data_IF_607206429389
#
_entry.id   IF_607206429389
#
_cell.length_a   1.000
_cell.length_b   1.000
_cell.length_c   1.000
_cell.angle_alpha   90.00
_cell.angle_beta   90.00
_cell.angle_gamma   90.00
#
_symmetry.space_group_name_H-M   'P 1'
#
loop_
_entity.id
_entity.type
_entity.pdbx_description
1 polymer ?
#
# COMPACT_ATOMS: atom_id res chain seq x y z
N UNK A 1 18.40 -7.33 14.15
CA UNK A 1 19.58 -6.76 12.82
C UNK A 1 19.55 -7.11 11.98
N UNK A 2 19.32 -7.11 10.35
CA UNK A 2 19.48 -8.17 9.21
C UNK A 2 21.29 -7.23 9.17
N UNK A 3 22.19 -8.49 8.24
CA UNK A 3 23.72 -8.53 7.61
C UNK A 3 23.71 -8.81 6.62
N UNK A 4 23.66 -7.38 5.54
CA UNK A 4 24.17 -8.01 4.51
C UNK A 4 25.67 -7.60 3.98
N UNK A 5 26.65 -8.08 3.18
CA UNK A 5 27.58 -7.68 2.81
C UNK A 5 26.99 -7.90 1.48
N UNK A 6 27.77 -6.24 0.67
CA UNK A 6 28.11 -6.10 -0.85
C UNK A 6 29.36 -6.57 -1.10
N UNK A 7 30.08 -7.11 -2.24
CA UNK A 7 31.47 -6.93 -2.33
C UNK A 7 31.34 -6.84 -4.20
N UNK A 8 32.86 -6.72 -4.75
CA UNK A 8 33.08 -6.39 -5.54
C UNK A 8 34.68 -7.61 -5.81
N UNK A 9 33.59 -8.89 -7.06
CA UNK A 9 34.21 -9.86 -7.49
C UNK A 9 34.92 -9.73 -8.60
N UNK A 10 36.10 -10.27 -8.54
CA UNK A 10 37.22 -10.00 -9.69
C UNK A 10 37.45 -11.75 -10.29
N UNK A 11 36.75 -12.24 -11.11
CA UNK A 11 36.68 -13.06 -11.70
C UNK A 11 38.29 -12.86 -12.43
N UNK A 12 39.23 -14.32 -12.22
CA UNK A 12 40.72 -14.76 -12.90
C UNK A 12 40.43 -13.98 -14.20
N UNK A 13 40.99 -13.71 -15.03
CA UNK A 13 41.05 -13.54 -16.72
C UNK A 13 41.35 -14.99 -17.27
N UNK A 14 40.74 -15.80 -17.42
CA UNK A 14 41.08 -16.95 -18.10
C UNK A 14 40.45 -16.84 -19.49
N UNK A 15 41.29 -16.38 -20.56
CA UNK A 15 41.73 -15.60 -22.13
C UNK A 15 40.67 -14.55 -22.77
N UNK A 16 40.39 -13.93 -22.61
CA UNK A 16 40.66 -12.99 -24.46
C UNK A 16 38.79 -12.08 -23.97
N UNK A 17 38.64 -12.01 -22.44
CA UNK A 17 37.62 -10.84 -22.90
C UNK A 17 37.47 -10.17 -21.27
N UNK A 18 38.02 -8.54 -21.20
CA UNK A 18 37.97 -7.94 -20.07
C UNK A 18 37.39 -8.41 -19.11
N UNK A 19 38.13 -7.74 -17.46
CA UNK A 19 38.04 -7.98 -16.81
C UNK A 19 36.49 -7.71 -16.20
N UNK A 20 36.12 -9.08 -15.99
CA UNK A 20 34.20 -9.03 -15.67
C UNK A 20 34.67 -8.96 -14.28
N UNK A 21 33.90 -7.56 -13.58
CA UNK A 21 33.70 -7.03 -12.62
C UNK A 21 32.61 -7.31 -12.42
N UNK A 22 32.10 -8.62 -10.79
CA UNK A 22 30.73 -8.61 -10.55
C UNK A 22 30.42 -8.09 -9.19
N UNK A 23 29.17 -7.59 -9.28
CA UNK A 23 28.90 -7.09 -7.74
C UNK A 23 28.15 -8.04 -7.35
N UNK A 24 28.57 -8.97 -5.99
CA UNK A 24 27.64 -9.81 -5.19
C UNK A 24 26.94 -9.69 -3.58
N UNK A 25 26.31 -9.61 -3.82
CA UNK A 25 25.29 -9.31 -2.51
C UNK A 25 25.13 -11.44 -1.37
N UNK A 26 25.54 -10.88 -0.49
CA UNK A 26 25.75 -12.38 0.78
C UNK A 26 24.83 -11.84 2.04
N UNK A 27 24.07 -12.36 1.89
CA UNK A 27 23.11 -12.20 3.16
C UNK A 27 23.86 -13.36 4.59
N UNK A 28 24.29 -12.71 6.00
CA UNK A 28 24.98 -13.16 6.81
C UNK A 28 24.00 -13.64 7.80
N UNK A 29 23.16 -13.29 8.02
CA UNK A 29 22.08 -13.52 9.05
C UNK A 29 21.42 -12.40 9.52
N UNK A 30 20.43 -12.95 10.36
CA UNK A 30 19.82 -12.11 11.50
C UNK A 30 20.09 -11.98 12.72
N UNK A 31 20.49 -11.09 13.59
CA UNK A 31 21.07 -10.86 14.63
C UNK A 31 19.82 -10.31 15.31
N UNK A 32 19.40 -10.87 16.53
CA UNK A 32 18.76 -10.43 17.90
C UNK A 32 19.45 -9.38 18.62
N UNK A 33 18.25 -8.43 18.70
CA UNK A 33 19.13 -7.18 19.29
C UNK A 33 17.94 -6.23 20.25
N UNK A 34 18.17 -6.94 21.25
CA UNK A 34 17.63 -6.47 22.53
C UNK A 34 16.93 -4.83 22.71
N UNK A 35 18.23 -4.05 21.91
CA UNK A 35 17.81 -2.41 22.14
C UNK A 35 18.27 -1.68 20.64
N UNK A 36 17.14 -0.80 20.32
CA UNK A 36 17.30 -0.44 18.84
C UNK A 36 17.80 1.20 19.43
N UNK A 37 18.48 1.39 20.16
CA UNK A 37 19.68 2.35 20.44
C UNK A 37 20.45 2.44 19.37
N UNK A 38 21.01 3.64 18.72
CA UNK A 38 22.09 3.47 17.60
C UNK A 38 23.48 3.19 18.05
N UNK A 39 24.02 3.36 19.16
CA UNK A 39 25.13 3.14 19.91
C UNK A 39 24.62 1.61 20.25
N UNK A 40 23.74 0.91 20.64
CA UNK A 40 23.89 -0.44 21.19
C UNK A 40 23.78 -1.42 19.43
N UNK A 41 23.09 -0.63 18.55
CA UNK A 41 23.31 -1.55 17.23
C UNK A 41 25.03 -1.02 16.15
N UNK A 42 25.30 -0.36 16.47
CA UNK A 42 26.71 0.01 16.23
C UNK A 42 27.39 -1.07 17.15
N UNK A 43 27.45 -1.18 18.10
CA UNK A 43 28.04 -1.83 19.18
C UNK A 43 27.69 -3.94 18.88
N UNK A 44 26.88 -4.20 18.77
CA UNK A 44 26.63 -5.46 18.33
C UNK A 44 26.89 -5.58 16.72
N UNK A 45 26.55 -4.60 15.47
CA UNK A 45 27.20 -4.90 14.55
C UNK A 45 28.50 -5.37 14.19
N UNK A 46 29.40 -4.12 15.59
CA UNK A 46 30.92 -4.20 15.13
C UNK A 46 31.09 -5.48 15.45
N UNK A 47 30.44 -6.23 16.57
CA UNK A 47 31.04 -6.94 17.30
C UNK A 47 30.76 -8.21 16.48
N UNK A 48 29.81 -8.21 15.61
CA UNK A 48 29.47 -9.48 14.97
C UNK A 48 30.13 -9.71 13.34
N UNK A 49 30.81 -8.48 13.10
CA UNK A 49 31.70 -8.60 11.93
C UNK A 49 32.91 -9.07 12.27
N UNK A 50 33.58 -8.86 13.80
CA UNK A 50 34.70 -9.33 14.00
C UNK A 50 34.28 -10.73 14.63
N UNK A 51 33.55 -11.18 14.92
CA UNK A 51 32.81 -12.38 15.04
C UNK A 51 33.12 -13.27 13.51
N UNK A 52 33.28 -13.15 12.38
CA UNK A 52 32.46 -13.02 10.59
C UNK A 52 34.26 -12.81 10.40
N UNK A 53 35.20 -12.64 10.78
CA UNK A 53 36.90 -12.10 10.49
C UNK A 53 36.53 -11.52 9.48
N UNK A 54 35.61 -10.54 9.35
CA UNK A 54 35.93 -9.07 8.21
C UNK A 54 36.64 -8.26 9.09
N UNK A 55 37.71 -7.85 8.01
CA UNK A 55 38.12 -6.39 8.40
C UNK A 55 37.70 -5.33 8.14
N UNK A 56 37.39 -4.38 10.01
CA UNK A 56 36.25 -3.00 9.65
C UNK A 56 36.77 -2.17 9.02
N UNK A 57 38.06 -2.27 8.84
CA UNK A 57 39.00 -0.98 8.03
C UNK A 57 38.83 -0.80 6.10
N UNK A 58 38.68 -2.18 5.97
CA UNK A 58 37.95 -2.57 4.80
C UNK A 58 36.46 -2.37 4.76
N UNK A 59 35.55 -2.21 5.66
CA UNK A 59 33.91 -1.84 5.23
C UNK A 59 33.81 -0.32 4.97
N UNK A 60 32.83 -0.40 4.60
CA UNK A 60 31.99 0.52 4.47
C UNK A 60 30.57 0.60 4.95
N UNK A 61 29.57 1.00 5.60
CA UNK A 61 28.55 1.04 6.39
C UNK A 61 27.55 1.44 5.65
N UNK A 62 26.36 1.14 5.30
CA UNK A 62 24.75 1.94 5.00
C UNK A 62 24.04 1.37 6.10
N UNK A 63 23.29 1.87 6.84
CA UNK A 63 22.45 2.06 7.75
C UNK A 63 20.88 1.82 6.97
N UNK A 64 20.76 1.04 6.85
CA UNK A 64 18.50 1.10 6.61
C UNK A 64 17.62 0.98 8.49
N UNK A 65 17.91 2.22 8.64
CA UNK A 65 17.17 2.44 9.90
C UNK A 65 15.76 3.50 9.71
N UNK A 66 14.59 2.63 9.50
CA UNK A 66 13.58 3.52 9.71
C UNK A 66 13.39 4.71 10.99
N UNK A 67 14.55 4.71 11.65
CA UNK A 67 14.48 5.37 11.98
C UNK A 67 14.30 7.28 12.54
N UNK A 68 13.32 7.48 13.21
CA UNK A 68 12.93 8.80 13.56
C UNK A 68 13.35 10.28 13.57
N UNK A 69 15.39 9.76 13.21
CA UNK A 69 16.25 11.04 13.07
C UNK A 69 16.40 10.70 11.50
N UNK A 70 16.80 10.14 10.48
CA UNK A 70 16.36 10.59 9.29
C UNK A 70 15.12 11.05 8.72
N UNK A 71 15.57 12.41 9.44
CA UNK A 71 14.52 13.11 9.15
C UNK A 71 14.09 13.74 7.95
N UNK A 72 14.36 12.77 6.53
CA UNK A 72 14.27 13.58 5.18
C UNK A 72 14.04 12.04 4.44
N UNK A 73 12.91 12.47 4.10
CA UNK A 73 12.38 11.12 3.14
C UNK A 73 13.37 10.26 1.79
N UNK A 74 13.65 9.34 2.00
CA UNK A 74 14.31 8.73 1.26
C UNK A 74 13.74 7.56 0.07
N UNK A 75 14.31 8.18 -1.09
CA UNK A 75 13.68 7.58 -2.05
C UNK A 75 13.64 5.86 -2.13
N UNK A 76 12.57 5.16 -2.05
CA UNK A 76 12.54 3.84 -1.97
C UNK A 76 11.99 3.27 -3.12
N UNK A 77 12.55 1.82 -3.36
CA UNK A 77 12.42 1.48 -4.55
C UNK A 77 11.30 1.09 -4.72
N UNK A 78 10.43 0.67 -5.66
CA UNK A 78 9.18 0.13 -5.43
C UNK A 78 9.16 -1.04 -5.33
N UNK A 79 8.41 -1.99 -4.47
CA UNK A 79 8.11 -3.06 -4.60
C UNK A 79 6.45 -3.98 -4.67
N UNK A 80 6.27 -4.64 -5.44
CA UNK A 80 5.39 -5.07 -6.24
C UNK A 80 4.31 -5.69 -4.93
N UNK A 81 4.84 -5.97 -4.04
CA UNK A 81 3.89 -7.28 -3.50
C UNK A 81 3.41 -6.68 -2.08
N UNK A 82 3.86 -5.43 -2.09
CA UNK A 82 3.65 -4.65 -0.55
C UNK A 82 2.23 -3.37 -1.14
N UNK A 83 1.13 -3.09 -1.00
CA UNK A 83 0.91 -1.47 -1.11
C UNK A 83 1.18 -0.62 -0.47
N UNK A 84 1.87 -0.49 0.53
CA UNK A 84 1.97 -0.09 1.61
C UNK A 84 3.45 0.66 0.96
N UNK A 85 4.06 -0.26 0.65
CA UNK A 85 5.55 0.18 -0.47
C UNK A 85 5.02 1.38 -1.15
N UNK A 86 4.53 1.66 -1.91
CA UNK A 86 3.74 2.18 -3.09
C UNK A 86 3.91 3.84 -2.51
N UNK A 87 3.20 3.81 -1.30
CA UNK A 87 2.91 5.16 -1.00
C UNK A 87 4.65 5.73 -0.36
N UNK A 88 5.34 4.71 0.69
CA UNK A 88 6.62 5.12 0.42
C UNK A 88 7.40 5.82 -0.16
N UNK A 89 7.08 5.26 -1.63
CA UNK A 89 8.08 5.94 -2.82
C UNK A 89 7.31 6.87 -3.01
N UNK A 90 6.24 7.25 -3.07
CA UNK A 90 5.52 8.65 -2.88
C UNK A 90 5.80 9.69 -2.32
N UNK A 91 6.22 9.36 -1.44
CA UNK A 91 6.30 10.29 -0.02
C UNK A 91 7.86 11.21 -0.07
N UNK A 92 8.79 10.73 -0.47
CA UNK A 92 9.86 11.52 -1.06
C UNK A 92 9.59 12.19 -2.14
N UNK A 93 8.76 12.37 -3.35
CA UNK A 93 8.50 12.78 -4.39
C UNK A 93 7.67 13.78 -4.30
N UNK A 94 6.63 13.52 -3.15
CA UNK A 94 5.89 14.64 -3.11
C UNK A 94 6.18 16.09 -2.06
N UNK A 95 7.05 15.60 -1.31
CA UNK A 95 7.79 16.34 -0.25
C UNK A 95 9.07 17.05 -0.43
N UNK A 96 9.85 16.12 -1.16
CA UNK A 96 11.50 16.69 -1.71
C UNK A 96 11.81 16.13 -3.22
N UNK A 97 10.74 17.04 -4.16
CA UNK A 97 10.92 17.03 -5.28
C UNK A 97 11.88 17.77 -5.76
N UNK A 98 12.23 18.39 -5.09
CA UNK A 98 12.97 19.72 -5.51
C UNK A 98 14.67 19.09 -5.56
N UNK A 99 14.96 18.49 -4.04
CA UNK A 99 15.84 17.96 -3.36
C UNK A 99 16.35 16.90 -4.39
N UNK A 100 15.58 15.92 -5.13
CA UNK A 100 15.34 14.57 -6.15
C UNK A 100 15.81 15.71 -7.20
N UNK A 101 15.29 16.96 -8.20
CA UNK A 101 15.61 17.19 -9.37
C UNK A 101 17.05 17.80 -9.36
N UNK A 102 17.47 18.70 -7.97
CA UNK A 102 19.01 18.96 -8.21
C UNK A 102 20.11 17.53 -7.85
N UNK A 103 19.63 16.69 -7.60
CA UNK A 103 20.24 15.30 -7.35
C UNK A 103 20.27 14.93 -8.89
N UNK A 104 19.35 14.82 -9.78
CA UNK A 104 19.33 14.18 -11.12
C UNK A 104 20.41 15.34 -11.81
N UNK A 105 20.01 16.67 -11.50
CA UNK A 105 20.77 17.30 -12.44
C UNK A 105 22.23 17.06 -11.88
N UNK A 106 22.60 17.07 -10.63
CA UNK A 106 24.05 16.66 -10.15
C UNK A 106 24.61 15.30 -10.94
N UNK A 107 24.09 14.57 -11.07
CA UNK A 107 24.44 13.32 -11.64
C UNK A 107 24.50 13.39 -13.37
N UNK A 108 23.87 14.40 -13.34
CA UNK A 108 23.68 14.87 -15.20
C UNK A 108 25.24 15.66 -15.45
N UNK A 109 25.29 16.26 -14.49
CA UNK A 109 26.81 17.15 -14.99
C UNK A 109 27.76 16.70 -14.73
N UNK A 110 27.93 15.64 -14.45
CA UNK A 110 29.40 14.92 -13.63
C UNK A 110 30.24 14.56 -14.73
N UNK A 111 31.46 15.26 -14.52
CA UNK A 111 32.34 14.74 -15.99
C UNK A 111 32.69 13.54 -15.89
N UNK A 112 32.59 12.48 -14.50
CA UNK A 112 33.60 11.50 -14.49
C UNK A 112 32.46 10.37 -15.36
N UNK A 113 31.02 10.72 -15.15
CA UNK A 113 30.11 9.89 -16.40
C UNK A 113 30.33 10.00 -17.84
N UNK A 114 30.96 11.00 -18.43
CA UNK A 114 31.40 11.32 -19.16
C UNK A 114 32.15 10.24 -20.26
N UNK A 115 33.09 9.60 -19.54
CA UNK A 115 34.17 9.37 -20.14
C UNK A 115 33.71 7.56 -20.31
N UNK A 116 32.86 7.11 -19.83
CA UNK A 116 32.39 5.74 -20.15
C UNK A 116 30.87 5.66 -20.70
N UNK A 117 30.96 4.70 -21.91
CA UNK A 117 29.16 4.49 -22.52
C UNK A 117 28.37 4.72 -21.75
N UNK A 118 28.03 3.55 -20.36
CA UNK A 118 27.02 3.48 -19.50
C UNK A 118 27.22 4.36 -18.51
N UNK A 119 28.13 5.33 -18.52
CA UNK A 119 27.81 6.63 -17.33
C UNK A 119 26.96 7.55 -18.30
N UNK A 120 27.23 7.68 -19.46
CA UNK A 120 26.71 8.61 -20.36
C UNK A 120 25.24 8.30 -20.89
N UNK A 121 24.84 6.89 -20.90
CA UNK A 121 23.53 6.73 -20.23
C UNK A 121 22.51 7.09 -19.19
N UNK A 122 23.72 6.71 -18.24
CA UNK A 122 22.77 7.23 -16.79
C UNK A 122 22.90 8.67 -16.89
N UNK A 123 23.45 9.48 -17.31
CA UNK A 123 23.67 10.93 -17.23
C UNK A 123 22.26 11.51 -18.59
N UNK A 124 22.20 10.82 -19.17
CA UNK A 124 20.47 11.35 -20.04
C UNK A 124 19.95 10.72 -19.78
N UNK A 125 19.67 9.71 -19.18
CA UNK A 125 18.61 8.48 -18.14
C UNK A 125 17.96 10.29 -17.23
N UNK A 126 19.18 10.61 -16.34
CA UNK A 126 18.67 11.20 -14.82
C UNK A 126 18.55 13.02 -15.70
N UNK A 127 19.01 13.26 -16.61
CA UNK A 127 18.45 14.37 -17.35
C UNK A 127 16.87 14.32 -17.67
N UNK A 128 16.42 13.00 -18.70
CA UNK A 128 15.30 12.80 -19.12
C UNK A 128 14.13 12.74 -17.92
N UNK A 129 14.67 12.21 -16.78
CA UNK A 129 13.84 12.17 -15.55
C UNK A 129 13.65 13.45 -14.95
N UNK A 130 15.40 14.17 -15.01
CA UNK A 130 14.69 15.84 -14.30
C UNK A 130 13.55 16.42 -15.13
N UNK A 131 13.24 16.62 -16.76
CA UNK A 131 12.74 16.98 -17.45
C UNK A 131 11.23 16.58 -16.97
N UNK A 132 10.90 15.11 -17.02
CA UNK A 132 9.44 14.67 -16.69
C UNK A 132 9.00 14.60 -15.43
N UNK A 133 9.98 15.03 -14.50
CA UNK A 133 9.45 15.54 -12.96
C UNK A 133 8.82 17.05 -13.17
N UNK A 134 9.59 17.92 -13.66
CA UNK A 134 9.15 19.41 -14.04
C UNK A 134 7.90 19.46 -14.79
N UNK A 135 7.37 18.31 -15.53
CA UNK A 135 6.13 18.46 -16.22
C UNK A 135 4.74 18.72 -15.27
N UNK A 136 4.13 19.66 -15.43
CA UNK A 136 3.18 20.03 -14.81
C UNK A 136 1.93 19.01 -14.21
N UNK A 137 1.73 18.57 -15.37
CA UNK A 137 0.69 17.07 -15.17
C UNK A 137 1.19 15.76 -14.64
N UNK A 138 2.60 15.79 -14.44
CA UNK A 138 3.50 14.99 -13.25
C UNK A 138 3.23 14.87 -12.20
N UNK A 139 3.38 16.43 -11.66
CA UNK A 139 3.14 16.89 -10.75
C UNK A 139 1.53 16.80 -9.69
N UNK A 140 1.10 17.10 -10.82
CA UNK A 140 -0.66 16.99 -10.67
C UNK A 140 -0.85 15.65 -10.33
N UNK A 141 -0.56 14.54 -11.01
CA UNK A 141 -0.45 13.07 -11.20
C UNK A 141 -0.13 13.03 -9.84
N UNK A 142 1.03 13.00 -9.41
CA UNK A 142 1.69 12.44 -7.92
C UNK A 142 0.99 13.32 -6.75
N UNK A 143 0.61 14.35 -7.00
CA UNK A 143 -0.76 15.05 -5.38
C UNK A 143 -1.64 14.06 -5.56
N UNK A 144 -2.20 13.95 -6.67
CA UNK A 144 -3.54 13.17 -6.58
C UNK A 144 -3.05 11.63 -6.31
N UNK A 145 -2.20 10.67 -6.53
CA UNK A 145 -2.24 9.72 -6.08
C UNK A 145 -1.49 9.76 -5.25
N UNK A 146 -0.64 10.42 -4.38
CA UNK A 146 -0.40 10.44 -2.94
C UNK A 146 -1.82 10.33 -1.76
N UNK A 147 -2.39 11.51 -2.38
CA UNK A 147 -3.59 11.86 -1.63
C UNK A 147 -4.46 10.77 -1.74
N UNK A 148 -4.77 10.14 -3.12
CA UNK A 148 -5.46 8.59 -2.43
C UNK A 148 -4.99 7.76 -1.71
N UNK A 149 -3.48 7.39 -2.29
CA UNK A 149 -2.85 6.11 -1.08
C UNK A 149 -2.91 6.40 0.15
N UNK A 150 -3.06 7.75 0.69
CA UNK A 150 -3.07 7.93 1.94
C UNK A 150 -3.77 7.67 2.88
N UNK A 151 -5.22 8.18 1.99
CA UNK A 151 -6.43 7.88 2.75
C UNK A 151 -6.89 6.12 2.80
N UNK A 152 -6.09 5.58 1.75
CA UNK A 152 -6.10 3.83 1.81
C UNK A 152 -5.11 3.73 2.35
N UNK A 153 -4.15 3.91 3.14
CA UNK A 153 -3.28 3.62 3.35
C UNK A 153 -3.12 3.54 5.10
N UNK A 154 -4.04 4.55 5.28
CA UNK A 154 -4.61 4.38 6.85
C UNK A 154 -6.09 3.83 7.13
N UNK A 155 -6.33 3.59 6.34
CA UNK A 155 -7.49 2.28 6.21
C UNK A 155 -6.67 1.23 6.82
N UNK A 156 -5.85 1.02 5.86
CA UNK A 156 -4.82 -0.60 6.07
C UNK A 156 -4.13 -0.75 7.12
N UNK A 157 -3.61 -0.17 7.62
CA UNK A 157 -2.90 0.25 9.13
C UNK A 157 -4.17 0.02 10.01
N UNK A 158 -4.89 0.34 9.97
CA UNK A 158 -5.91 0.03 11.31
C UNK A 158 -7.18 -1.56 10.72
N UNK A 159 -6.99 -2.16 9.31
CA UNK A 159 -7.29 -3.10 9.24
C UNK A 159 -6.37 -4.35 9.82
N UNK A 160 -5.38 -4.25 9.61
CA UNK A 160 -4.38 -4.75 10.09
C UNK A 160 -3.90 -5.31 11.87
N UNK A 161 -4.59 -4.19 12.25
CA UNK A 161 -4.21 -4.16 13.38
C UNK A 161 -5.29 -5.75 14.42
N UNK A 162 -4.63 -6.45 15.15
CA UNK A 162 -5.15 -7.71 15.66
C UNK A 162 -6.30 -7.61 16.65
N UNK A 163 -6.56 -6.60 17.08
CA UNK A 163 -7.35 -6.13 18.15
C UNK A 163 -8.61 -4.79 17.76
N UNK A 164 -8.66 -4.85 16.06
CA UNK A 164 -9.82 -4.00 15.65
C UNK A 164 -11.42 -5.22 15.08
N UNK A 165 -12.09 -4.43 15.77
CA UNK A 165 -13.73 -5.45 15.37
C UNK A 165 -13.77 -4.57 14.37
N UNK A 166 -14.94 -5.98 14.25
CA UNK A 166 -15.51 -5.89 11.98
C UNK A 166 -16.38 -4.75 12.32
N UNK A 167 -16.83 -4.12 13.41
CA UNK A 167 -17.86 -2.48 12.96
C UNK A 167 -16.44 -1.46 13.11
N UNK A 168 -15.91 -0.93 13.62
CA UNK A 168 -14.61 -0.51 13.80
C UNK A 168 -13.86 -0.46 12.03
N UNK A 169 -13.86 -1.91 12.02
CA UNK A 169 -13.02 -2.16 10.30
C UNK A 169 -14.16 -1.51 9.45
N UNK A 170 -15.33 -2.03 10.02
CA UNK A 170 -16.64 -1.52 8.39
C UNK A 170 -16.69 0.19 8.67
N UNK A 171 -16.61 0.81 9.68
CA UNK A 171 -16.58 2.40 9.99
C UNK A 171 -15.43 2.71 9.38
N UNK A 172 -14.47 2.60 9.63
CA UNK A 172 -13.17 2.68 8.84
C UNK A 172 -13.30 2.70 6.94
N UNK A 173 -13.67 1.55 6.66
CA UNK A 173 -13.98 1.49 5.24
C UNK A 173 -14.74 2.59 5.03
N UNK A 174 -15.91 2.80 5.34
CA UNK A 174 -16.40 3.60 4.96
C UNK A 174 -16.57 5.23 5.40
N UNK A 175 -15.86 5.61 6.55
CA UNK A 175 -14.47 6.98 6.21
C UNK A 175 -13.71 7.20 4.70
N UNK A 176 -13.37 6.23 4.91
CA UNK A 176 -12.39 6.12 3.16
C UNK A 176 -12.81 6.30 2.43
N UNK A 177 -14.35 5.32 2.38
CA UNK A 177 -14.85 5.85 0.63
C UNK A 177 -15.54 7.07 0.59
N UNK A 178 -16.32 7.56 1.84
CA UNK A 178 -16.46 9.00 1.82
C UNK A 178 -15.85 10.07 1.81
N UNK A 179 -14.32 9.70 1.86
CA UNK A 179 -13.60 10.94 2.02
C UNK A 179 -13.32 11.04 0.12
N UNK A 180 -12.53 9.84 -0.42
CA UNK A 180 -12.52 9.88 -1.61
C UNK A 180 -13.87 10.07 -3.06
N UNK A 181 -15.10 9.92 -2.27
CA UNK A 181 -16.30 10.95 -2.87
C UNK A 181 -16.29 12.13 -2.73
N UNK A 182 -15.77 12.72 -1.68
CA UNK A 182 -15.54 14.03 -1.30
C UNK A 182 -14.41 14.93 -2.46
N UNK A 183 -13.53 13.82 -2.49
CA UNK A 183 -12.74 14.58 -3.13
C UNK A 183 -12.60 14.63 -4.82
N UNK A 184 -13.73 13.29 -5.07
CA UNK A 184 -14.29 13.52 -6.77
C UNK A 184 -15.35 14.65 -6.78
N UNK A 185 -14.83 16.03 -7.06
CA UNK A 185 -15.53 16.62 -7.67
C UNK A 185 -14.65 18.29 -7.87
N UNK A 186 -15.06 19.04 -8.71
CA UNK A 186 -14.14 20.13 -8.92
C UNK A 186 -13.24 21.04 -8.33
N UNK A 187 -14.01 20.94 -6.65
CA UNK A 187 -13.22 21.80 -5.97
C UNK A 187 -11.92 20.98 -5.69
N UNK A 188 -12.33 19.88 -5.09
CA UNK A 188 -11.16 18.90 -4.92
C UNK A 188 -10.00 19.18 -5.87
N UNK A 189 -10.62 18.35 -7.31
CA UNK A 189 -9.29 18.90 -8.27
C UNK A 189 -8.95 20.25 -8.11
N UNK A 190 -9.39 21.48 -7.82
CA UNK A 190 -8.96 22.55 -7.77
C UNK A 190 -7.72 22.77 -6.61
N UNK A 191 -7.39 22.11 -5.71
CA UNK A 191 -6.90 21.84 -4.69
C UNK A 191 -5.79 20.96 -4.94
N UNK A 192 -5.90 19.90 -5.58
CA UNK A 192 -4.52 19.56 -6.44
C UNK A 192 -3.94 20.42 -7.16
N UNK A 193 -4.78 21.42 -7.80
CA UNK A 193 -3.84 21.78 -9.02
C UNK A 193 -2.78 23.14 -7.90
N UNK A 194 -3.91 23.80 -6.82
CA UNK A 194 -3.06 24.62 -5.73
C UNK A 194 -1.96 23.85 -5.83
N UNK A 195 -1.71 22.54 -4.88
CA UNK A 195 -0.66 22.06 -4.35
C UNK A 195 0.62 21.86 -5.00
N UNK A 196 -0.27 21.26 -6.38
CA UNK A 196 0.82 21.25 -8.14
C UNK A 196 1.34 22.52 -8.12
N UNK A 197 0.40 23.74 -7.76
CA UNK A 197 1.09 24.87 -8.12
C UNK A 197 2.18 24.82 -7.28
N UNK A 198 2.36 25.02 -6.25
CA UNK A 198 3.15 25.22 -4.80
C UNK A 198 4.54 24.61 -5.25
N UNK A 199 4.54 23.02 -5.65
CA UNK A 199 5.49 22.25 -6.06
C UNK A 199 6.29 22.54 -7.04
N UNK A 200 5.58 23.25 -8.22
CA UNK A 200 6.03 24.19 -9.52
C UNK A 200 7.28 24.96 -9.30
N UNK A 201 6.28 25.82 -7.94
CA UNK A 201 6.76 27.29 -7.98
C UNK A 201 8.22 26.99 -7.19
N UNK A 202 8.14 26.04 -6.49
CA UNK A 202 9.68 25.28 -5.83
C UNK A 202 10.63 25.05 -6.96
N UNK A 203 10.06 24.80 -8.03
CA UNK A 203 11.06 23.92 -8.79
C UNK A 203 11.06 25.31 -10.10
N UNK A 204 10.50 26.17 -10.05
CA UNK A 204 10.44 27.54 -10.99
C UNK A 204 10.41 26.96 -12.21
N UNK A 205 9.09 26.15 -12.01
CA UNK A 205 8.49 25.46 -13.76
C UNK A 205 7.16 26.53 -14.16
N UNK A 206 7.00 25.82 -15.34
CA UNK A 206 5.62 26.78 -15.87
C UNK A 206 4.78 25.99 -15.37
N UNK A 207 3.74 26.71 -14.90
CA UNK A 207 2.07 26.01 -14.34
C UNK A 207 1.18 25.90 -15.31
N UNK A 208 1.35 24.82 -16.91
CA UNK A 208 0.44 24.75 -17.82
C UNK A 208 0.10 23.56 -18.52
N UNK A 209 -0.65 23.19 -18.47
CA UNK A 209 -0.89 22.13 -19.25
C UNK A 209 -0.66 22.23 -20.87
N UNK A 210 0.78 21.37 -21.57
CA UNK A 210 1.34 20.99 -22.77
C UNK A 210 0.14 21.04 -23.98
N UNK A 211 -0.38 21.89 -24.89
CA UNK A 211 -1.19 21.51 -25.62
C UNK A 211 -0.35 21.19 -26.45
N UNK A 212 -0.73 19.62 -27.19
CA UNK A 212 -0.23 18.62 -27.94
C UNK A 212 -1.03 19.22 -29.30
N UNK A 213 -0.26 20.16 -30.16
CA UNK A 213 -1.22 20.61 -31.51
C UNK A 213 -1.10 19.28 -32.04
N UNK A 214 -2.03 18.16 -32.07
CA UNK A 214 -2.26 17.22 -32.92
C UNK A 214 -2.76 17.85 -33.98
N UNK A 215 -1.82 17.77 -35.58
CA UNK A 215 -2.71 18.43 -36.87
C UNK A 215 -4.16 17.37 -36.72
N UNK A 216 -5.13 18.55 -36.44
CA UNK A 216 -6.12 17.40 -37.16
C UNK A 216 -6.56 17.15 -38.25
N UNK A 217 -6.62 15.69 -38.60
CA UNK A 217 -7.11 15.43 -40.46
C UNK A 217 -8.24 15.67 -40.26
N UNK A 218 -8.76 16.76 -40.72
CA UNK A 218 -10.31 17.01 -40.88
C UNK A 218 -10.72 16.27 -42.11
N UNK A 219 -11.76 15.49 -41.72
CA UNK A 219 -12.27 14.48 -42.92
C UNK A 219 -13.34 15.20 -43.35
N UNK A 220 -13.22 15.08 -45.05
CA UNK A 220 -14.15 15.63 -45.69
C UNK A 220 -15.66 15.43 -45.91
N UNK A 221 -16.05 16.35 -45.35
CA UNK A 221 -17.84 16.06 -45.34
C UNK A 221 -18.36 15.55 -46.34
N UNK A 222 -19.42 15.08 -46.68
CA UNK A 222 -20.55 15.02 -47.47
C UNK A 222 -21.60 15.97 -47.56
N UNK A 223 -21.83 16.37 -46.47
CA UNK A 223 -22.78 16.46 -46.27
C UNK A 223 -22.91 18.18 -45.42
N UNK A 224 -23.61 19.34 -45.25
CA UNK A 224 -23.87 21.21 -44.68
C UNK A 224 -24.00 20.55 -43.25
N UNK A 225 -25.90 19.89 -43.43
CA UNK A 225 -25.86 19.72 -41.82
C UNK A 225 -25.32 18.49 -40.92
N UNK A 226 -23.85 17.82 -41.78
CA UNK A 226 -23.08 17.06 -40.13
C UNK A 226 -22.76 17.94 -39.56
N UNK A 227 -22.86 17.93 -38.01
CA UNK A 227 -22.57 18.38 -36.75
C UNK A 227 -21.28 18.29 -36.62
N UNK A 228 -20.68 19.37 -36.31
CA UNK A 228 -18.96 19.08 -35.79
C UNK A 228 -18.82 18.19 -34.60
N UNK A 229 -18.32 16.90 -35.06
CA UNK A 229 -17.75 16.37 -34.00
C UNK A 229 -16.58 16.89 -33.32
N UNK A 230 -17.34 18.19 -32.34
CA UNK A 230 -16.24 18.83 -31.51
C UNK A 230 -16.07 18.39 -29.77
N UNK A 231 -15.20 17.84 -29.15
CA UNK A 231 -14.55 18.03 -27.92
C UNK A 231 -13.18 19.23 -28.07
N UNK A 232 -13.33 20.45 -28.57
CA UNK A 232 -12.77 20.67 -27.54
C UNK A 232 -12.67 20.75 -26.18
N UNK A 233 -11.62 19.77 -25.55
CA UNK A 233 -11.71 19.55 -24.45
C UNK A 233 -10.19 20.73 -23.88
N UNK A 234 -10.05 21.78 -22.96
CA UNK A 234 -9.22 22.19 -22.72
C UNK A 234 -7.98 21.20 -21.84
N UNK A 235 -7.08 21.31 -21.96
CA UNK A 235 -6.13 20.22 -21.97
C UNK A 235 -5.72 19.67 -20.03
N UNK A 236 -6.33 21.36 -19.51
CA UNK A 236 -6.81 21.24 -17.86
C UNK A 236 -8.01 19.88 -17.68
N UNK A 237 -9.27 20.51 -18.60
CA UNK A 237 -10.28 19.90 -18.55
C UNK A 237 -10.06 18.23 -18.98
N UNK A 238 -9.11 17.72 -20.20
CA UNK A 238 -9.40 16.26 -20.60
C UNK A 238 -8.61 15.67 -19.23
N UNK A 239 -7.68 16.33 -18.82
CA UNK A 239 -6.76 15.79 -17.75
C UNK A 239 -8.10 15.33 -16.37
N UNK A 240 -8.46 16.66 -16.17
CA UNK A 240 -9.67 16.15 -15.28
C UNK A 240 -10.59 15.59 -15.57
N UNK A 241 -11.15 14.73 -16.05
CA UNK A 241 -11.74 14.14 -16.76
C UNK A 241 -11.28 12.41 -17.26
N UNK A 242 -10.37 12.40 -17.88
CA UNK A 242 -9.47 10.91 -18.40
C UNK A 242 -8.44 10.61 -17.35
N UNK A 243 -8.23 11.33 -16.69
CA UNK A 243 -7.12 11.16 -15.11
C UNK A 243 -7.56 11.51 -14.06
N UNK A 244 -7.78 12.56 -13.40
CA UNK A 244 -8.29 12.74 -12.24
C UNK A 244 -9.66 11.88 -11.53
N UNK A 245 -10.94 12.48 -12.01
CA UNK A 245 -11.83 11.88 -11.97
C UNK A 245 -12.34 9.78 -12.37
N UNK A 246 -10.91 9.53 -13.12
CA UNK A 246 -10.87 8.22 -14.05
C UNK A 246 -10.23 7.49 -12.48
N UNK A 247 -9.23 8.25 -12.16
CA UNK A 247 -8.55 7.16 -11.32
C UNK A 247 -9.10 6.93 -9.60
N UNK A 248 -10.05 8.18 -9.18
CA UNK A 248 -10.56 8.33 -8.09
C UNK A 248 -12.08 7.37 -8.66
N UNK A 249 -12.47 7.25 -9.35
CA UNK A 249 -13.53 6.12 -9.27
C UNK A 249 -13.37 4.77 -9.34
N UNK A 250 -12.18 4.23 -10.25
CA UNK A 250 -11.37 3.05 -10.42
C UNK A 250 -11.18 2.77 -8.33
N UNK A 251 -10.76 3.81 -8.15
CA UNK A 251 -10.37 3.85 -6.50
C UNK A 251 -11.57 3.52 -5.47
N UNK A 252 -12.75 4.23 -5.71
CA UNK A 252 -13.96 4.35 -5.31
C UNK A 252 -14.24 3.12 -5.79
N UNK A 253 -14.23 2.71 -6.27
CA UNK A 253 -15.34 1.37 -7.11
C UNK A 253 -14.51 -0.23 -6.96
N UNK A 254 -13.26 0.15 -6.80
CA UNK A 254 -12.30 -1.61 -6.15
C UNK A 254 -12.50 -1.00 -4.93
N UNK A 255 -12.27 -0.16 -3.76
CA UNK A 255 -13.01 -0.13 -2.21
C UNK A 255 -14.45 -0.88 -1.89
N UNK A 256 -15.35 -0.48 -2.85
CA UNK A 256 -16.67 -0.22 -2.59
C UNK A 256 -16.38 -2.34 -2.99
N UNK A 257 -16.35 -2.73 -4.11
CA UNK A 257 -16.12 -4.03 -4.45
C UNK A 257 -16.01 -4.42 -3.46
N UNK A 258 -14.79 -4.74 -2.90
CA UNK A 258 -13.79 -5.46 -1.71
C UNK A 258 -14.16 -5.32 -0.62
N UNK A 259 -15.09 -4.21 -0.04
CA UNK A 259 -15.77 -3.88 1.46
C UNK A 259 -17.27 -4.68 1.18
N UNK A 260 -17.63 -4.79 -0.14
CA UNK A 260 -19.25 -5.45 0.06
C UNK A 260 -19.52 -6.62 1.03
N UNK A 261 -18.06 -7.61 0.91
CA UNK A 261 -18.27 -9.05 1.57
C UNK A 261 -18.33 -8.40 3.22
N UNK A 262 -16.89 -7.99 3.45
CA UNK A 262 -17.01 -7.22 5.10
C UNK A 262 -17.76 -6.74 5.16
N UNK A 263 -18.83 -6.08 4.66
CA UNK A 263 -20.21 -5.16 5.39
C UNK A 263 -21.33 -6.35 5.08
N UNK A 264 -21.35 -7.31 4.39
CA UNK A 264 -22.41 -8.46 4.62
C UNK A 264 -22.04 -9.06 5.62
N UNK A 265 -20.79 -9.27 5.87
CA UNK A 265 -20.25 -10.17 7.17
C UNK A 265 -20.67 -9.29 8.51
N UNK A 266 -20.97 -8.26 8.39
CA UNK A 266 -21.02 -6.99 10.03
C UNK A 266 -22.72 -7.00 9.97
N UNK A 267 -23.64 -7.04 8.81
CA UNK A 267 -24.88 -7.38 9.22
C UNK A 267 -24.99 -8.55 9.74
N UNK A 268 -24.34 -9.51 9.05
CA UNK A 268 -24.89 -11.23 9.78
C UNK A 268 -24.18 -11.48 11.30
N UNK A 269 -23.33 -10.73 11.67
CA UNK A 269 -21.85 -11.10 12.91
C UNK A 269 -22.13 -9.99 13.86
N UNK A 270 -21.96 -8.82 13.32
CA UNK A 270 -21.82 -7.63 13.90
C UNK A 270 -22.06 -7.11 15.15
N UNK A 271 -23.63 -7.50 15.12
CA UNK A 271 -23.91 -7.85 16.33
C UNK A 271 -23.97 -8.65 17.64
N UNK A 272 -22.73 -9.31 17.14
CA UNK A 272 -22.19 -10.32 18.82
C UNK A 272 -20.80 -9.63 18.94
N UNK A 273 -20.57 -8.78 18.02
CA UNK A 273 -19.50 -8.04 18.64
C UNK A 273 -19.38 -7.30 20.09
N UNK A 274 -20.96 -6.11 19.71
CA UNK A 274 -21.10 -5.25 20.00
C UNK A 274 -22.53 -5.47 21.17
N UNK A 275 -22.10 -6.54 21.92
CA UNK A 275 -23.02 -7.18 22.84
C UNK A 275 -23.96 -6.17 23.84
N UNK A 276 -22.22 -5.09 24.57
CA UNK A 276 -23.65 -4.05 25.22
C UNK A 276 -23.66 -3.05 24.59
N UNK A 277 -23.85 -2.55 23.44
CA UNK A 277 -24.63 -1.30 22.58
C UNK A 277 -26.29 -2.17 22.81
N UNK A 278 -26.36 -3.92 22.37
CA UNK A 278 -27.70 -4.75 22.44
C UNK A 278 -28.44 -4.14 24.04
N UNK A 279 -27.34 -4.27 25.23
CA UNK A 279 -28.61 -3.61 26.33
C UNK A 279 -29.13 -2.64 26.68
N UNK A 280 -28.79 -1.75 25.24
CA UNK A 280 -29.57 -0.13 25.11
C UNK A 280 -30.55 -0.58 23.95
N UNK A 281 -30.38 -1.33 22.56
CA UNK A 281 -31.02 -1.61 21.66
C UNK A 281 -32.88 -2.31 22.12
N UNK A 282 -33.53 -2.19 21.34
CA UNK A 282 -34.58 -2.51 21.43
C UNK A 282 -34.55 -4.06 21.43
N UNK A 283 -35.44 -4.76 21.70
CA UNK A 283 -35.58 -6.03 21.95
C UNK A 283 -35.90 -6.77 20.62
N UNK A 284 -36.67 -5.96 20.14
CA UNK A 284 -37.28 -6.26 18.63
C UNK A 284 -36.53 -6.39 17.42
N UNK A 285 -34.99 -5.35 17.83
CA UNK A 285 -34.20 -5.39 17.12
C UNK A 285 -33.01 -6.46 16.90
N UNK A 286 -32.93 -6.74 17.98
CA UNK A 286 -31.82 -7.97 18.41
C UNK A 286 -32.64 -9.75 18.07
N UNK A 287 -33.57 -9.71 18.35
CA UNK A 287 -34.60 -10.55 17.23
C UNK A 287 -34.42 -10.57 16.28
N UNK A 288 -34.44 -9.77 15.69
CA UNK A 288 -34.28 -9.06 13.93
C UNK A 288 -33.11 -10.08 13.22
N UNK A 289 -31.79 -9.16 13.95
CA UNK A 289 -30.59 -9.83 13.91
C UNK A 289 -30.69 -11.57 14.39
N UNK A 290 -31.12 -11.79 15.07
CA UNK A 290 -31.00 -13.52 15.39
C UNK A 290 -31.66 -13.99 14.11
N UNK A 291 -32.86 -13.81 14.19
CA UNK A 291 -33.78 -13.94 12.94
C UNK A 291 -33.08 -14.17 11.58
N UNK A 292 -32.55 -13.36 11.42
CA UNK A 292 -31.61 -13.49 10.19
C UNK A 292 -30.68 -14.12 10.33
N UNK A 293 -29.63 -14.27 11.33
CA UNK A 293 -28.81 -15.53 11.92
C UNK A 293 -29.19 -16.53 11.17
N UNK A 294 -30.26 -16.75 12.44
CA UNK A 294 -30.77 -18.31 11.73
C UNK A 294 -31.44 -18.96 10.45
N UNK A 295 -31.44 -17.80 9.80
CA UNK A 295 -32.14 -17.91 8.06
C UNK A 295 -30.88 -18.41 7.42
N UNK A 296 -29.64 -17.54 7.41
CA UNK A 296 -28.64 -17.64 7.06
C UNK A 296 -28.20 -19.39 6.94
N UNK A 297 -28.22 -19.47 8.31
CA UNK A 297 -27.37 -21.17 9.58
C UNK A 297 -28.90 -22.24 9.13
N UNK A 298 -29.82 -21.56 8.33
CA UNK A 298 -30.72 -22.72 7.98
C UNK A 298 -30.23 -23.78 6.03
N UNK A 299 -30.14 -24.31 6.53
CA UNK A 299 -30.16 -25.19 5.06
C UNK A 299 -31.09 -26.32 4.94
N UNK A 300 -32.02 -25.85 3.89
CA UNK A 300 -33.05 -26.97 3.41
C UNK A 300 -34.46 -26.81 5.21
N UNK A 301 -34.72 -27.86 5.28
CA UNK A 301 -35.59 -27.88 7.14
C UNK A 301 -34.58 -28.10 8.07
N UNK A 302 -33.18 -28.10 7.89
CA UNK A 302 -32.05 -28.00 8.94
C UNK A 302 -31.84 -26.96 9.81
N UNK A 303 -31.50 -26.25 10.89
CA UNK A 303 -31.26 -25.02 11.55
C UNK A 303 -30.72 -25.37 12.41
N UNK A 304 -29.14 -24.47 12.22
CA UNK A 304 -27.97 -24.71 13.46
C UNK A 304 -28.40 -23.87 14.83
N UNK A 305 -29.48 -23.12 14.38
CA UNK A 305 -29.49 -22.34 15.73
C UNK A 305 -30.99 -21.88 16.13
N UNK A 306 -31.34 -21.29 17.10
CA UNK A 306 -33.02 -20.73 17.20
C UNK A 306 -33.26 -19.77 17.36
N UNK A 307 -33.28 -18.81 16.80
CA UNK A 307 -33.49 -17.36 17.17
C UNK A 307 -33.88 -16.68 18.35
N UNK A 308 -34.64 -17.29 18.65
CA UNK A 308 -35.24 -16.90 20.08
C UNK A 308 -34.30 -17.76 20.93
N UNK A 309 -33.66 -18.59 21.24
CA UNK A 309 -32.63 -19.35 22.18
C UNK A 309 -31.49 -18.70 22.29
N UNK A 310 -30.67 -18.12 20.96
CA UNK A 310 -29.67 -17.44 20.54
C UNK A 310 -30.05 -16.01 21.15
N UNK A 311 -31.41 -14.83 21.31
CA UNK A 311 -31.82 -13.69 21.57
C UNK A 311 -32.05 -13.86 23.25
N UNK A 312 -32.28 -14.59 23.78
CA UNK A 312 -32.39 -15.32 25.31
C UNK A 312 -30.93 -15.22 26.23
N UNK A 313 -30.04 -16.05 25.02
CA UNK A 313 -28.62 -16.43 25.93
C UNK A 313 -27.89 -14.94 25.56
N UNK A 314 -27.68 -14.52 24.68
CA UNK A 314 -27.19 -13.38 24.42
C UNK A 314 -27.79 -11.99 25.69
N UNK A 315 -28.80 -11.76 25.94
CA UNK A 315 -29.56 -10.96 27.25
C UNK A 315 -29.19 -11.56 28.18
N UNK A 316 -28.98 -12.83 28.54
CA UNK A 316 -28.62 -13.07 29.69
C UNK A 316 -26.80 -12.96 30.54
N UNK A 317 -26.49 -13.01 28.85
CA UNK A 317 -24.85 -12.78 28.45
C UNK A 317 -24.49 -11.40 29.11
N UNK A 318 -25.48 -10.38 28.28
CA UNK A 318 -25.23 -8.83 28.25
C UNK A 318 -25.34 -8.49 30.28
N UNK A 319 -26.53 -8.83 30.79
CA UNK A 319 -26.35 -8.64 32.01
C UNK A 319 -25.19 -9.56 33.17
N UNK A 320 -24.57 -10.23 32.59
CA UNK A 320 -23.44 -10.78 33.50
C UNK A 320 -22.07 -10.22 33.27
N UNK A 321 -21.94 -9.74 32.18
CA UNK A 321 -20.86 -9.13 31.63
C UNK A 321 -20.31 -7.88 31.70
N UNK A 322 -18.97 -7.33 32.80
CA UNK A 322 -18.20 -5.78 32.78
C UNK A 322 -18.66 -4.95 31.63
N UNK A 323 -19.61 -4.13 31.82
CA UNK A 323 -19.05 -3.12 30.87
C UNK A 323 -18.12 -2.59 29.70
N UNK A 324 -17.10 -3.13 30.04
CA UNK A 324 -15.50 -2.37 29.50
C UNK A 324 -14.51 -3.59 28.83
N UNK A 325 -15.31 -4.75 28.97
CA UNK A 325 -14.35 -5.83 28.32
C UNK A 325 -14.26 -5.75 26.61
N UNK A 326 -12.88 -6.07 26.28
CA UNK A 326 -12.74 -5.90 24.47
C UNK A 326 -13.22 -7.43 24.61
N UNK A 327 -13.63 -7.43 22.99
CA UNK A 327 -14.04 -9.16 22.23
C UNK A 327 -12.62 -9.87 22.58
N UNK A 328 -11.54 -9.87 22.86
CA UNK A 328 -10.43 -10.65 23.30
C UNK A 328 -10.56 -11.13 24.29
N UNK A 329 -10.61 -10.01 25.46
CA UNK A 329 -11.00 -10.15 26.73
C UNK A 329 -12.11 -11.26 27.19
N UNK A 330 -13.25 -11.78 26.34
CA UNK A 330 -14.47 -12.39 26.37
C UNK A 330 -13.86 -13.93 26.23
N UNK A 331 -12.61 -13.91 24.87
CA UNK A 331 -12.37 -15.05 24.63
C UNK A 331 -11.75 -16.09 25.40
N UNK A 332 -10.54 -15.04 26.22
CA UNK A 332 -9.84 -15.08 27.39
C UNK A 332 -10.85 -15.74 28.91
N UNK A 333 -12.14 -15.41 28.78
CA UNK A 333 -13.49 -16.05 30.04
C UNK A 333 -14.08 -16.94 29.89
N UNK A 334 -13.88 -17.54 28.90
CA UNK A 334 -14.24 -19.09 28.18
C UNK A 334 -15.95 -18.99 27.52
N UNK A 335 -16.31 -17.63 27.73
CA UNK A 335 -17.79 -17.11 27.37
C UNK A 335 -18.08 -17.94 25.90
N UNK A 336 -17.19 -18.51 24.59
CA UNK A 336 -17.27 -18.88 23.67
C UNK A 336 -17.14 -20.58 23.81
N UNK A 337 -16.75 -21.44 24.58
CA UNK A 337 -16.17 -22.46 24.95
C UNK A 337 -17.02 -23.43 25.41
N UNK A 338 -18.48 -22.94 25.29
CA UNK A 338 -19.53 -24.18 25.78
C UNK A 338 -20.39 -24.15 24.83
N UNK A 339 -21.02 -24.99 23.87
CA UNK A 339 -21.21 -25.04 22.64
C UNK A 339 -21.49 -25.18 21.03
N UNK A 340 -20.11 -25.63 20.85
CA UNK A 340 -19.81 -26.06 19.59
C UNK A 340 -18.53 -27.08 19.60
N UNK A 341 -19.21 -28.40 18.95
CA UNK A 341 -18.19 -29.24 18.46
C UNK A 341 -17.15 -29.29 17.71
N UNK A 342 -16.61 -27.59 17.83
CA UNK A 342 -15.91 -27.22 16.79
C UNK A 342 -14.53 -27.32 17.83
N UNK A 343 -13.72 -28.46 17.60
CA UNK A 343 -12.11 -28.07 17.81
C UNK A 343 -11.31 -27.31 17.10
N UNK A 344 -11.25 -26.20 17.07
CA UNK A 344 -9.75 -25.67 16.77
C UNK A 344 -8.74 -26.09 17.10
N UNK A 345 -7.94 -27.11 16.70
CA UNK A 345 -6.91 -27.38 17.49
C UNK A 345 -5.94 -26.11 17.27
N UNK A 346 -5.88 -25.32 18.31
CA UNK A 346 -4.93 -24.43 18.28
C UNK A 346 -3.54 -25.69 19.09
N UNK A 347 -2.65 -25.33 18.08
CA UNK A 347 -1.31 -26.12 18.08
C UNK A 347 -0.84 -27.32 16.79
N UNK A 348 -0.44 -26.41 15.46
CA UNK A 348 -0.28 -27.36 14.64
C UNK A 348 0.86 -26.13 13.71
N UNK A 349 2.08 -25.88 13.88
CA UNK A 349 2.97 -25.39 12.76
C UNK A 349 2.40 -25.97 11.24
N UNK A 350 1.58 -25.15 10.91
CA UNK A 350 1.40 -25.52 9.31
C UNK A 350 2.63 -24.63 8.45
N UNK A 351 3.91 -25.42 8.25
CA UNK A 351 5.12 -25.27 7.43
C UNK A 351 4.18 -25.37 5.86
N UNK A 352 3.84 -24.25 4.86
CA UNK A 352 3.67 -24.67 3.58
C UNK A 352 5.54 -25.07 3.26
N UNK A 353 5.83 -26.02 3.17
CA UNK A 353 6.72 -26.71 2.17
C UNK A 353 6.24 -26.33 0.73
N UNK A 354 6.02 -25.18 0.35
CA UNK A 354 5.71 -25.03 -1.65
C UNK A 354 7.10 -25.77 -2.09
N UNK A 355 6.96 -27.04 -2.29
CA UNK A 355 7.55 -27.62 -3.37
C UNK A 355 6.97 -27.52 -4.69
N UNK A 356 8.33 -27.17 -6.09
CA UNK A 356 7.64 -27.12 -7.15
C UNK A 356 7.27 -28.03 -8.06
N UNK A 357 6.03 -29.04 -8.08
CA UNK A 357 5.88 -29.82 -8.90
C UNK A 357 6.29 -29.30 -10.58
N UNK A 358 7.67 -29.40 -10.91
CA UNK A 358 7.79 -29.71 -12.31
C UNK A 358 7.07 -30.81 -13.30
N UNK A 359 5.91 -30.46 -13.78
CA UNK A 359 5.67 -31.74 -14.58
C UNK A 359 6.96 -31.74 -15.84
N UNK A 360 7.43 -32.49 -15.96
CA UNK A 360 8.10 -33.36 -17.00
C UNK A 360 7.05 -33.67 -17.99
N UNK A 361 6.79 -33.18 -19.37
CA UNK A 361 6.66 -33.81 -20.24
C UNK A 361 7.52 -34.53 -21.05
N UNK A 362 8.03 -35.94 -20.51
CA UNK A 362 8.48 -37.48 -21.65
C UNK A 362 7.91 -37.07 -22.97
N UNK A 363 8.26 -37.14 -23.65
CA UNK A 363 8.88 -36.92 -25.22
C UNK A 363 8.99 -39.02 -24.99
N UNK A 364 8.27 -39.89 -26.03
CA UNK A 364 8.12 -41.05 -26.37
C UNK A 364 6.72 -41.41 -26.79
N UNK A 365 6.33 -41.82 -27.88
CA UNK A 365 7.20 -42.20 -29.04
C UNK A 365 6.85 -41.13 -30.30
#
# INVERSE_FOLDING_TARGET
MTIIIRFVDLESPTSHDGDLVKIKEHFLGFIPVEKSTGGFLAKTLIEQLENFNFPIENLRGQGYDNGSNMKDFTVKSLNDTRWESRINALKPLRYNLGKIYDALMQIFEDPRLQTTSEGNSSRNEAKELAISICIFKFMVALVSWYDILFEVNISNKILQNKKVDLNVATQQLNITKNKLVKMRNDEGFQRIIVDAAEIAKELETVTNFEEKHVGRRRKKRQFDYETQDEALQDPKEKFKVEFYFKILDTAIQSIAERFEQMRQYNIMFGFLHDIYSISSKSSAELLKNCRNLEEILTHGCQKDISAADLCNEIKVLSGKLPQQMTPHERKKMGVYKKKSNFSFDEDEDIEFHISPKRTKNKKEI
#
